data_IF_388058739860
#
_entry.id   IF_388058739860
#
_cell.length_a   1.000
_cell.length_b   1.000
_cell.length_c   1.000
_cell.angle_alpha   90.00
_cell.angle_beta   90.00
_cell.angle_gamma   90.00
#
_symmetry.space_group_name_H-M   'P 1'
#
loop_
_entity.id
_entity.type
_entity.pdbx_description
1 polymer ?
#
# COMPACT_ATOMS: atom_id res chain seq x y z
N UNK A 1 -4.36 -5.90 21.26
CA UNK A 1 -5.12 -6.53 19.79
C UNK A 1 -4.70 -5.81 19.29
N UNK A 2 -3.30 -6.82 18.20
CA UNK A 2 -2.78 -6.27 16.72
C UNK A 2 -3.32 -5.61 16.23
N UNK A 3 -3.11 -5.01 15.47
CA UNK A 3 -3.79 -4.08 14.39
C UNK A 3 -3.39 -4.51 12.87
N UNK A 4 -4.72 -5.01 11.90
CA UNK A 4 -3.77 -4.99 10.78
C UNK A 4 -3.67 -3.78 9.63
N UNK A 5 -2.56 -3.57 9.21
CA UNK A 5 -2.51 -2.57 8.22
C UNK A 5 -2.14 -2.28 7.18
N UNK A 6 -2.70 -2.04 5.72
CA UNK A 6 -2.47 -2.19 4.59
C UNK A 6 -1.71 -1.29 3.81
N UNK A 7 -0.75 -2.00 3.41
CA UNK A 7 0.91 -0.75 2.64
C UNK A 7 0.55 -0.46 1.60
N UNK A 8 0.50 0.89 0.92
CA UNK A 8 0.21 0.75 -0.88
C UNK A 8 1.01 1.42 -1.40
N UNK A 9 2.56 2.04 0.02
CA UNK A 9 3.10 2.84 -0.76
C UNK A 9 4.82 2.21 -0.86
N UNK A 10 5.87 3.21 -0.12
CA UNK A 10 7.17 2.37 0.37
C UNK A 10 7.38 1.45 1.31
N UNK A 11 6.52 1.28 2.51
CA UNK A 11 6.28 0.45 3.12
C UNK A 11 5.94 -1.18 2.36
N UNK A 12 5.49 -0.57 1.29
CA UNK A 12 5.48 -2.22 -0.02
C UNK A 12 7.43 -2.51 0.21
N UNK A 13 8.05 -2.23 0.72
CA UNK A 13 9.37 -3.02 1.12
C UNK A 13 9.23 -3.43 2.44
N UNK A 14 9.46 -4.58 2.40
CA UNK A 14 9.72 -5.47 3.49
C UNK A 14 10.55 -5.01 4.60
N UNK A 15 12.13 -4.13 4.11
CA UNK A 15 13.16 -4.47 4.62
C UNK A 15 13.05 -3.16 5.07
N UNK A 16 11.87 -2.23 4.50
CA UNK A 16 11.67 -0.88 5.63
C UNK A 16 10.65 -0.72 5.81
N UNK A 17 9.81 -1.83 6.38
CA UNK A 17 9.23 -2.09 7.34
C UNK A 17 9.65 -2.78 8.80
N UNK A 18 10.63 -3.23 8.25
CA UNK A 18 11.53 -3.70 9.16
C UNK A 18 11.88 -3.07 10.37
N UNK A 19 12.37 -1.96 9.25
CA UNK A 19 13.30 -1.41 10.09
C UNK A 19 11.94 -0.52 10.67
N UNK A 20 11.67 0.59 10.50
CA UNK A 20 10.43 1.12 10.84
C UNK A 20 9.95 0.34 12.27
N UNK A 21 9.07 -0.70 12.08
CA UNK A 21 8.11 -1.58 12.98
C UNK A 21 8.91 -2.73 13.20
N UNK A 22 9.64 -2.81 14.02
CA UNK A 22 10.91 -3.77 13.68
C UNK A 22 9.57 -5.43 14.92
N UNK A 23 8.68 -4.83 15.45
CA UNK A 23 8.08 -6.20 16.01
C UNK A 23 6.53 -6.16 14.75
N UNK A 24 6.44 -5.71 13.89
CA UNK A 24 5.23 -6.15 12.90
C UNK A 24 5.66 -7.12 11.87
N UNK A 25 4.57 -7.76 11.67
CA UNK A 25 4.64 -9.34 10.84
C UNK A 25 3.96 -9.25 9.66
N UNK A 26 4.82 -9.21 8.40
CA UNK A 26 3.80 -9.58 7.33
C UNK A 26 3.44 -10.75 6.93
N UNK A 27 2.06 -10.70 6.72
CA UNK A 27 1.02 -11.90 6.40
C UNK A 27 0.61 -12.14 5.13
N UNK A 28 0.51 -11.36 4.54
CA UNK A 28 0.03 -11.23 3.02
C UNK A 28 -0.20 -10.28 2.38
N UNK A 29 -0.88 -10.67 0.78
CA UNK A 29 -1.00 -9.54 0.03
C UNK A 29 -2.69 -9.07 0.25
N UNK A 30 -2.99 -7.78 -0.22
CA UNK A 30 -4.13 -7.21 -0.01
C UNK A 30 -4.70 -6.31 -1.36
N UNK A 31 -6.10 -6.61 -1.35
CA UNK A 31 -6.80 -5.56 -2.48
C UNK A 31 -7.73 -4.98 -1.90
N UNK A 32 -7.81 -3.54 -1.92
CA UNK A 32 -8.69 -2.90 -1.82
C UNK A 32 -9.31 -2.70 -2.77
N UNK A 33 -10.59 -1.69 -2.87
CA UNK A 33 -11.24 -1.82 -3.59
C UNK A 33 -12.01 0.05 -3.97
N UNK A 34 -11.91 0.44 -4.55
CA UNK A 34 -13.34 1.51 -5.20
C UNK A 34 -11.97 3.15 -4.55
N UNK A 35 -10.54 2.77 -4.88
CA UNK A 35 -9.83 3.82 -4.93
C UNK A 35 -8.85 4.09 -6.01
N UNK A 36 -8.13 4.64 -6.06
CA UNK A 36 -7.20 4.95 -7.41
C UNK A 36 -5.92 5.69 -6.57
N UNK A 37 -4.71 5.12 -7.06
CA UNK A 37 -3.48 5.50 -6.26
C UNK A 37 -2.92 6.48 -7.49
N UNK A 38 -2.17 7.59 -5.99
CA UNK A 38 -1.47 8.66 -7.28
C UNK A 38 -0.36 8.91 -5.74
N UNK A 39 0.42 9.72 -6.56
CA UNK A 39 1.38 10.62 -5.67
C UNK A 39 0.79 12.15 -5.89
N UNK A 40 0.87 12.65 -4.40
CA UNK A 40 -0.01 14.07 -3.81
C UNK A 40 1.31 15.25 -4.35
N UNK A 41 0.52 16.15 -3.77
CA UNK A 41 1.76 17.53 -3.40
C UNK A 41 2.15 17.30 -2.33
N UNK A 42 2.61 16.54 -1.49
CA UNK A 42 3.77 16.42 -0.45
C UNK A 42 4.66 15.38 -1.49
N UNK A 43 4.44 14.50 -2.83
CA UNK A 43 5.59 13.81 -3.60
C UNK A 43 5.90 12.39 -2.92
N UNK A 44 4.37 12.19 -2.27
CA UNK A 44 4.29 10.50 -1.73
C UNK A 44 2.92 10.29 -2.20
N UNK A 45 2.92 8.87 -2.48
CA UNK A 45 1.90 7.84 -2.52
C UNK A 45 0.82 8.25 -1.26
N UNK A 46 -0.44 8.39 -2.18
CA UNK A 46 -2.26 8.39 -1.50
C UNK A 46 -2.94 7.77 -2.45
N UNK A 47 -3.93 7.76 -1.65
CA UNK A 47 -5.31 6.98 -2.05
C UNK A 47 -6.52 8.19 -2.12
N UNK A 48 -7.13 8.51 -3.27
CA UNK A 48 -8.54 8.94 -3.72
C UNK A 48 -9.53 8.31 -4.26
N UNK A 49 -10.66 8.85 -3.54
CA UNK A 49 -11.98 7.68 -4.50
C UNK A 49 -12.03 7.54 -5.74
N UNK A 50 -12.51 6.60 -5.63
CA UNK A 50 -12.37 6.39 -7.93
C UNK A 50 -13.46 7.39 -7.84
N UNK A 51 -13.80 7.98 -9.39
CA UNK A 51 -14.82 8.47 -9.42
C UNK A 51 -15.77 7.57 -9.81
N UNK A 52 -16.94 7.18 -9.84
CA UNK A 52 -18.48 6.65 -10.41
C UNK A 52 -18.46 7.28 -11.63
N UNK A 53 -18.53 8.28 -12.46
CA UNK A 53 -18.07 8.91 -13.65
C UNK A 53 -17.50 8.13 -14.58
N UNK A 54 -16.24 7.85 -14.01
CA UNK A 54 -14.71 7.42 -14.74
C UNK A 54 -14.29 6.13 -14.33
N UNK A 55 -15.16 5.13 -14.06
CA UNK A 55 -14.80 3.71 -14.09
C UNK A 55 -13.82 3.42 -14.49
N UNK A 56 -12.44 2.81 -14.00
CA UNK A 56 -11.14 2.47 -14.57
C UNK A 56 -10.86 1.26 -13.93
N UNK A 57 -11.05 0.10 -14.27
CA UNK A 57 -10.96 -1.24 -13.69
C UNK A 57 -9.44 -1.77 -12.88
N UNK A 58 -8.85 -0.91 -14.06
CA UNK A 58 -7.21 -0.92 -13.09
C UNK A 58 -6.96 -0.28 -12.07
N UNK A 59 -7.63 1.20 -11.83
CA UNK A 59 -7.43 2.00 -11.21
C UNK A 59 -8.34 2.03 -10.01
N UNK A 60 -9.45 0.84 -10.35
CA UNK A 60 -10.15 1.10 -8.81
C UNK A 60 -10.10 -0.12 -7.85
N UNK A 61 -8.70 0.01 -8.14
CA UNK A 61 -8.69 -1.60 -7.59
C UNK A 61 -6.70 -1.49 -7.49
N UNK A 62 -6.81 -1.47 -6.10
CA UNK A 62 -5.21 -1.21 -5.33
C UNK A 62 -4.58 -2.51 -4.56
N UNK A 63 -3.78 -3.08 -5.20
CA UNK A 63 -2.55 -4.26 -4.31
C UNK A 63 -1.84 -3.73 -3.12
N UNK A 64 -1.98 -4.33 -2.23
CA UNK A 64 -0.67 -3.89 -1.27
C UNK A 64 -0.56 -5.00 -0.04
N UNK A 65 0.49 -4.71 0.58
CA UNK A 65 1.26 -5.68 1.32
C UNK A 65 0.69 -5.81 3.13
N UNK A 66 0.02 -6.44 3.58
CA UNK A 66 -0.91 -6.56 5.05
C UNK A 66 0.49 -7.23 5.70
N UNK A 67 0.69 -6.06 6.81
CA UNK A 67 1.25 -6.30 8.01
C UNK A 67 0.51 -6.20 9.09
N UNK A 68 0.48 -7.26 10.42
CA UNK A 68 0.13 -7.50 11.51
C UNK A 68 1.59 -6.27 12.53
N UNK A 69 0.40 -5.56 12.96
CA UNK A 69 1.18 -4.55 14.07
C UNK A 69 0.80 -4.45 15.12
N UNK A 70 2.04 -4.59 16.21
CA UNK A 70 1.94 -4.60 17.51
C UNK A 70 1.19 -2.93 18.30
N UNK A 71 0.53 -2.75 19.45
CA UNK A 71 0.55 -1.32 19.72
C UNK A 71 1.30 -0.32 19.21
N UNK A 72 2.47 -0.85 19.82
CA UNK A 72 4.04 -0.25 19.90
C UNK A 72 4.04 0.18 18.27
N UNK A 73 4.10 -0.78 17.64
CA UNK A 73 5.02 -0.31 16.46
C UNK A 73 3.73 0.59 15.50
N UNK A 74 2.37 0.58 16.25
CA UNK A 74 1.28 1.13 15.35
C UNK A 74 1.91 2.33 15.85
N UNK A 75 2.10 3.01 16.90
CA UNK A 75 2.31 4.24 17.24
C UNK A 75 3.87 4.77 16.46
N UNK A 76 4.47 3.98 16.31
CA UNK A 76 5.95 4.09 15.41
C UNK A 76 5.70 5.21 13.82
N UNK A 77 4.48 4.04 13.53
CA UNK A 77 3.91 4.19 12.12
C UNK A 77 3.41 4.98 12.28
N UNK A 78 2.34 5.78 13.56
CA UNK A 78 2.09 7.07 13.00
C UNK A 78 2.80 8.09 12.89
N UNK A 79 4.06 7.93 14.04
CA UNK A 79 4.75 9.08 13.53
C UNK A 79 5.61 9.15 11.89
N UNK A 80 6.03 7.55 11.47
CA UNK A 80 6.36 7.77 10.07
C UNK A 80 5.58 8.94 8.91
N UNK A 81 4.36 8.73 9.27
CA UNK A 81 2.73 8.76 8.37
C UNK A 81 2.93 10.33 9.04
N UNK A 82 3.02 11.09 9.78
CA UNK A 82 3.14 12.53 10.23
C UNK A 82 1.61 12.85 10.59
N UNK A 83 1.30 11.87 11.23
CA UNK A 83 -0.26 11.76 11.34
C UNK A 83 -0.34 12.55 12.70
N UNK A 84 -1.38 13.68 12.88
CA UNK A 84 -2.30 13.75 12.09
C UNK A 84 -2.42 15.07 10.69
N UNK A 85 -1.68 15.26 10.77
CA UNK A 85 -1.01 16.23 9.16
C UNK A 85 -0.78 15.95 7.96
N UNK A 86 0.15 15.11 8.07
CA UNK A 86 0.10 14.37 6.69
C UNK A 86 -0.71 13.06 5.76
N UNK A 87 -1.09 12.17 7.15
CA UNK A 87 -2.35 11.36 6.85
C UNK A 87 -3.29 11.51 7.87
N UNK A 88 -4.16 10.88 8.01
CA UNK A 88 -4.80 10.50 8.34
C UNK A 88 -5.66 8.83 8.69
N UNK A 89 -5.77 8.53 9.83
CA UNK A 89 -5.71 7.00 10.03
C UNK A 89 -7.68 6.68 9.44
N UNK A 90 -7.69 5.44 8.91
CA UNK A 90 -8.74 5.29 8.48
C UNK A 90 -8.84 4.05 8.48
N UNK A 91 -10.04 3.38 8.77
CA UNK A 91 -10.23 1.72 8.37
C UNK A 91 -11.02 1.17 6.99
N UNK A 92 -10.83 0.29 6.29
CA UNK A 92 -11.11 -0.30 5.22
C UNK A 92 -11.37 -2.09 5.26
N UNK A 93 -12.53 -2.05 4.54
CA UNK A 93 -12.54 -3.86 4.28
C UNK A 93 -11.52 -3.73 3.11
N UNK A 94 -10.86 -4.89 3.20
CA UNK A 94 -9.54 -5.72 2.32
C UNK A 94 -10.16 -6.75 1.89
N UNK A 95 -9.53 -7.43 0.93
CA UNK A 95 -9.23 -8.62 0.79
C UNK A 95 -8.33 -9.15 1.26
N UNK A 96 -7.96 -10.44 1.83
CA UNK A 96 -6.33 -11.04 2.24
C UNK A 96 -5.94 -12.29 1.69
N UNK A 97 -4.60 -12.45 0.96
CA UNK A 97 -4.68 -14.02 0.60
C UNK A 97 -3.24 -13.96 1.33
N UNK A 98 -3.66 -14.54 2.44
CA UNK A 98 -2.29 -15.08 3.62
C UNK A 98 -1.48 -15.57 3.01
N UNK A 99 -0.11 -15.21 3.51
CA UNK A 99 0.92 -15.94 3.34
C UNK A 99 1.19 -17.44 4.36
N UNK A 100 0.99 -18.61 3.55
CA UNK A 100 1.52 -19.99 4.44
C UNK A 100 2.08 -21.03 4.12
N UNK A 101 2.77 -20.79 5.23
CA UNK A 101 4.37 -22.15 5.01
C UNK A 101 5.11 -21.49 4.13
N UNK A 102 5.49 -20.46 4.36
CA UNK A 102 6.68 -19.66 3.23
C UNK A 102 6.26 -19.48 1.68
N UNK A 103 4.66 -20.00 1.10
CA UNK A 103 4.36 -20.27 -0.17
C UNK A 103 3.46 -18.75 -0.04
N UNK A 104 3.64 -17.80 -0.68
CA UNK A 104 2.34 -16.74 -1.34
C UNK A 104 0.92 -17.13 -2.14
N UNK A 105 0.38 -16.81 -1.44
CA UNK A 105 -0.68 -17.29 -2.03
C UNK A 105 -1.23 -16.08 -3.13
N UNK A 106 -1.76 -16.92 -4.24
CA UNK A 106 -1.60 -15.88 -5.79
C UNK A 106 -2.98 -14.94 -5.96
N UNK A 107 -2.99 -13.80 -5.92
CA UNK A 107 -4.44 -13.12 -5.38
C UNK A 107 -5.20 -13.52 -6.68
N UNK A 108 -4.91 -14.29 -7.53
CA UNK A 108 -6.00 -14.53 -8.76
C UNK A 108 -6.57 -16.35 -8.84
N UNK A 109 -5.72 -16.87 -7.97
CA UNK A 109 -5.84 -18.13 -7.73
C UNK A 109 -6.92 -18.72 -6.56
N UNK A 110 -7.77 -18.10 -5.94
CA UNK A 110 -8.70 -18.77 -4.84
C UNK A 110 -9.27 -16.86 -4.77
N UNK A 111 -10.23 -16.82 -3.94
CA UNK A 111 -11.14 -16.06 -3.13
C UNK A 111 -10.41 -15.53 -1.94
N UNK A 112 -10.13 -14.31 -1.96
CA UNK A 112 -9.23 -13.89 -0.34
C UNK A 112 -10.36 -13.74 0.47
N UNK A 113 -9.72 -13.64 1.86
CA UNK A 113 -11.01 -13.59 3.36
C UNK A 113 -11.30 -12.05 3.10
N UNK A 114 -12.38 -11.53 3.26
CA UNK A 114 -12.27 -10.47 3.63
C UNK A 114 -12.44 -9.89 5.28
N UNK A 115 -11.34 -9.06 5.58
CA UNK A 115 -11.30 -8.40 6.85
C UNK A 115 -10.97 -6.98 6.63
N UNK A 116 -10.86 -6.08 7.80
CA UNK A 116 -11.06 -4.55 7.64
C UNK A 116 -9.15 -4.82 8.05
N UNK A 117 -8.53 -3.40 7.77
CA UNK A 117 -7.24 -2.92 7.86
C UNK A 117 -7.13 -1.34 7.51
N UNK A 118 -6.03 -1.05 9.08
CA UNK A 118 -5.73 0.28 9.03
C UNK A 118 -4.89 0.63 7.55
N UNK A 119 -5.50 2.07 6.76
CA UNK A 119 -5.39 2.64 5.80
C UNK A 119 -4.55 4.30 6.11
N UNK A 120 -3.61 4.26 5.61
CA UNK A 120 -3.70 6.01 6.15
C UNK A 120 -3.38 7.20 4.73
N UNK A 121 -4.44 7.70 4.43
CA UNK A 121 -4.97 8.31 3.22
C UNK A 121 -4.85 9.96 3.92
N UNK A 122 -4.29 10.70 3.50
CA UNK A 122 -4.39 12.24 2.92
C UNK A 122 -5.33 12.79 1.98
N UNK A 123 -6.57 13.01 2.89
CA UNK A 123 -8.02 13.38 2.11
C UNK A 123 -7.56 15.12 1.78
N UNK A 124 -7.07 15.77 2.17
CA UNK A 124 -6.69 17.03 2.01
C UNK A 124 -5.93 16.98 0.23
N UNK A 125 -4.97 16.23 0.36
CA UNK A 125 -3.98 16.44 -0.89
C UNK A 125 -4.47 15.57 -1.79
N UNK A 126 -5.28 15.85 -2.55
CA UNK A 126 -6.12 14.58 -3.49
C UNK A 126 -5.72 14.68 -5.26
N UNK A 127 -4.62 15.76 -5.10
CA UNK A 127 -4.12 15.76 -6.65
C UNK A 127 -3.03 15.17 -6.85
N UNK A 128 -3.03 15.08 -8.71
CA UNK A 128 -1.71 14.28 -8.89
C UNK A 128 -0.80 15.07 -8.82
N UNK A 129 0.71 14.66 -8.44
CA UNK A 129 1.96 15.46 -8.45
C UNK A 129 2.68 14.73 -8.43
N UNK A 130 4.34 14.97 -8.81
CA UNK A 130 5.41 14.61 -8.84
C UNK A 130 5.96 14.26 -7.66
N UNK A 131 6.57 12.48 -7.64
CA UNK A 131 7.37 12.44 -6.76
C UNK A 131 8.29 12.58 -5.80
N UNK A 132 8.80 12.94 -4.65
CA UNK A 132 10.17 13.48 -4.41
C UNK A 132 10.93 12.72 -5.01
N UNK A 133 12.34 13.22 -5.23
CA UNK A 133 13.18 12.81 -6.08
C UNK A 133 13.85 11.05 -4.86
N UNK A 134 13.74 11.67 -3.58
CA UNK A 134 14.06 10.57 -2.67
C UNK A 134 13.17 9.36 -2.66
N UNK A 135 11.97 9.93 -2.93
CA UNK A 135 11.18 8.51 -2.34
C UNK A 135 10.81 7.52 -3.90
N UNK A 136 11.49 8.51 -5.06
CA UNK A 136 11.28 7.66 -6.36
C UNK A 136 12.43 6.34 -5.66
N UNK A 137 13.84 6.36 -5.42
CA UNK A 137 13.99 5.12 -5.14
C UNK A 137 13.37 4.46 -4.03
N UNK A 138 12.85 4.41 -2.63
CA UNK A 138 12.06 4.19 -1.90
C UNK A 138 10.98 3.26 -2.74
N UNK A 139 10.28 3.92 -3.54
CA UNK A 139 9.62 3.02 -4.22
C UNK A 139 9.75 2.12 -4.59
N UNK A 140 10.86 1.98 -5.98
CA UNK A 140 11.80 0.99 -6.87
C UNK A 140 11.73 -0.45 -6.16
N UNK A 141 12.34 -0.04 -4.73
CA UNK A 141 12.56 -0.91 -3.67
C UNK A 141 11.07 -1.70 -3.62
N UNK A 142 10.11 -0.67 -3.08
CA UNK A 142 9.02 -1.41 -2.30
C UNK A 142 8.29 -2.18 -3.71
N UNK A 143 8.88 -1.92 -4.93
CA UNK A 143 8.16 -2.57 -5.88
C UNK A 143 8.12 -3.93 -6.33
N UNK A 144 9.77 -3.64 -6.18
CA UNK A 144 10.44 -5.38 -6.18
C UNK A 144 10.61 -5.64 -5.15
N UNK A 145 10.21 -5.51 -4.09
CA UNK A 145 10.26 -6.47 -2.81
C UNK A 145 8.96 -7.49 -3.02
N UNK A 146 7.29 -5.84 -3.28
CA UNK A 146 6.23 -6.29 -3.44
C UNK A 146 5.97 -7.97 -4.68
N UNK A 147 6.26 -6.96 -6.11
CA UNK A 147 6.30 -8.30 -6.73
C UNK A 147 7.07 -9.74 -6.39
N UNK A 148 8.10 -9.93 -5.62
CA UNK A 148 8.41 -11.32 -5.31
C UNK A 148 7.45 -11.72 -4.35
N UNK A 149 6.41 -10.79 -4.04
CA UNK A 149 5.44 -11.42 -2.97
C UNK A 149 3.70 -12.02 -3.67
N UNK A 150 3.99 -11.49 -4.99
CA UNK A 150 3.11 -11.83 -5.74
C UNK A 150 1.76 -11.01 -6.09
N UNK A 151 2.46 -9.57 -6.05
CA UNK A 151 1.54 -8.31 -6.53
C UNK A 151 1.72 -8.49 -8.00
N UNK A 152 0.43 -8.49 -8.75
CA UNK A 152 1.46 -8.40 -10.21
C UNK A 152 2.29 -7.20 -10.63
N UNK A 153 2.94 -7.34 -11.38
CA UNK A 153 4.41 -6.27 -11.95
C UNK A 153 3.08 -5.03 -13.36
N UNK A 154 2.65 -6.00 -14.02
CA UNK A 154 1.20 -5.61 -14.81
C UNK A 154 0.78 -4.40 -14.35
N UNK A 155 0.13 -4.82 -13.04
CA UNK A 155 -0.46 -3.39 -12.47
C UNK A 155 -0.07 -2.54 -11.74
N UNK A 156 1.48 -2.94 -11.16
CA UNK A 156 2.31 -1.85 -10.96
C UNK A 156 3.10 -0.84 -11.98
N UNK A 157 3.27 -1.45 -13.23
CA UNK A 157 3.48 -0.69 -13.82
C UNK A 157 2.23 0.26 -14.57
N UNK A 158 0.91 0.09 -14.40
CA UNK A 158 0.11 0.35 -15.30
C UNK A 158 -0.21 1.23 -14.38
N UNK A 159 -0.50 1.18 -12.85
CA UNK A 159 -1.16 2.57 -12.05
C UNK A 159 -0.08 3.40 -11.53
N UNK A 160 1.50 2.86 -11.58
CA UNK A 160 2.51 3.40 -10.81
C UNK A 160 3.53 3.95 -11.85
N UNK A 161 3.40 3.32 -12.88
CA UNK A 161 4.65 3.55 -14.16
C UNK A 161 4.33 5.27 -14.46
N UNK A 162 2.79 5.70 -14.47
CA UNK A 162 3.12 6.93 -14.92
C UNK A 162 3.78 8.01 -13.98
N UNK A 163 3.92 7.82 -12.43
CA UNK A 163 4.20 8.42 -11.66
C UNK A 163 6.11 8.14 -11.54
N UNK A 164 6.22 7.08 -11.81
CA UNK A 164 7.91 6.48 -11.56
C UNK A 164 8.49 5.95 -12.61
N UNK A 165 9.41 6.29 -12.95
CA UNK A 165 10.39 5.70 -14.13
C UNK A 165 10.60 4.04 -13.56
N UNK A 166 9.66 3.38 -14.10
CA UNK A 166 9.58 1.68 -13.36
C UNK A 166 10.64 0.68 -15.28
N UNK A 167 10.11 1.63 -16.50
CA UNK A 167 10.85 0.79 -16.91
C UNK A 167 12.75 1.53 -16.66
N UNK A 168 13.70 -0.03 -17.25
CA UNK A 168 15.13 0.59 -17.09
C UNK A 168 15.70 0.94 -18.67
#
# INVERSE_FOLDING_TARGET
>A
MPTLYFAYGSNLSLHQMKARCPSSTYIGVGILRGWTWIINARGYANLVTASPLEPDTDNDLIYGLVYELPPDDELRLDGYEGVPWAYTKEVHPIELWEEKNGTASKPMAMAGTMTEALVYIDRVRVKKDQPKEEYIGRMKRGISEAAEKGIPMAWMESVMGGFLPLSS
#
